data_IF_646244386226
#
_entry.id   IF_646244386226
#
_cell.length_a   1.000
_cell.length_b   1.000
_cell.length_c   1.000
_cell.angle_alpha   90.00
_cell.angle_beta   90.00
_cell.angle_gamma   90.00
#
_symmetry.space_group_name_H-M   'P 1'
#
loop_
_entity.id
_entity.type
_entity.pdbx_description
1 polymer ?
#
# COMPACT_ATOMS: atom_id res chain seq x y z
N UNK A 1 20.71 -18.90 13.16
CA UNK A 1 20.92 -18.58 11.95
C UNK A 1 19.87 -18.77 11.13
N UNK A 2 19.52 -17.92 10.56
CA UNK A 2 18.65 -17.65 9.28
C UNK A 2 18.90 -18.11 7.71
N UNK A 3 18.18 -19.01 7.11
CA UNK A 3 18.61 -19.91 5.49
C UNK A 3 17.30 -19.26 4.79
N UNK A 4 17.68 -17.91 4.04
CA UNK A 4 16.54 -17.50 2.83
C UNK A 4 16.94 -17.84 1.70
N UNK A 5 16.26 -18.20 0.73
CA UNK A 5 16.25 -18.48 -0.63
C UNK A 5 16.77 -17.33 -1.51
N UNK A 6 18.03 -17.58 -1.48
CA UNK A 6 18.87 -16.24 -2.75
C UNK A 6 18.25 -16.36 -4.28
N UNK A 7 16.92 -15.86 -4.39
CA UNK A 7 16.46 -15.84 -5.73
C UNK A 7 15.79 -14.36 -6.15
N UNK A 8 15.64 -13.81 -4.99
CA UNK A 8 14.80 -12.44 -4.82
C UNK A 8 15.85 -11.24 -5.10
N UNK A 9 16.95 -11.42 -5.49
CA UNK A 9 18.05 -10.31 -5.65
C UNK A 9 18.62 -10.50 -7.39
N UNK A 10 18.27 -11.62 -7.69
CA UNK A 10 18.83 -11.53 -8.92
C UNK A 10 17.61 -11.10 -9.76
N UNK A 11 17.30 -10.05 -10.17
CA UNK A 11 16.91 -9.46 -11.44
C UNK A 11 16.58 -9.43 -12.52
N UNK A 12 17.87 -9.20 -12.61
CA UNK A 12 18.73 -8.81 -14.21
C UNK A 12 20.23 -10.42 -14.61
N UNK A 13 19.59 -11.48 -14.10
CA UNK A 13 20.16 -12.40 -14.81
C UNK A 13 18.56 -13.94 -15.23
N UNK A 14 19.09 -14.70 -16.23
CA UNK A 14 17.63 -15.71 -16.81
C UNK A 14 18.27 -16.88 -15.85
N UNK A 15 17.43 -17.22 -14.79
CA UNK A 15 17.46 -18.26 -13.95
C UNK A 15 16.54 -19.55 -14.32
N UNK A 16 16.54 -19.33 -15.56
CA UNK A 16 15.22 -20.52 -16.37
C UNK A 16 16.08 -22.24 -16.33
N UNK A 17 17.78 -21.99 -16.36
CA UNK A 17 18.44 -23.20 -16.69
C UNK A 17 19.19 -23.28 -14.96
N UNK A 18 18.59 -22.95 -14.30
CA UNK A 18 19.63 -23.11 -12.87
C UNK A 18 18.98 -24.01 -11.90
N UNK A 19 19.36 -25.21 -11.90
CA UNK A 19 19.45 -26.00 -11.13
C UNK A 19 19.70 -26.17 -9.82
N UNK A 20 18.69 -25.93 -8.97
CA UNK A 20 19.37 -25.77 -7.10
C UNK A 20 18.36 -24.46 -6.51
N UNK A 21 18.96 -25.31 -5.36
CA UNK A 21 18.57 -23.95 -4.46
C UNK A 21 19.78 -22.92 -3.70
N UNK A 22 19.72 -22.21 -4.39
CA UNK A 22 20.65 -20.63 -4.15
C UNK A 22 20.22 -19.99 -2.38
N UNK A 23 20.79 -20.99 -1.65
CA UNK A 23 20.57 -20.51 0.05
C UNK A 23 21.93 -19.73 0.24
N UNK A 24 21.29 -18.74 1.43
CA UNK A 24 22.23 -17.75 2.38
C UNK A 24 21.92 -18.06 3.64
N UNK A 25 23.24 -18.32 4.46
CA UNK A 25 23.20 -18.49 6.01
C UNK A 25 23.43 -17.87 6.60
N UNK A 26 23.13 -16.85 7.66
CA UNK A 26 23.53 -15.68 8.03
C UNK A 26 23.28 -15.75 9.77
N UNK A 27 23.70 -14.62 10.64
CA UNK A 27 23.02 -15.30 11.84
C UNK A 27 21.88 -13.73 11.74
N UNK A 28 21.07 -14.22 12.73
CA UNK A 28 19.82 -13.01 12.76
C UNK A 28 19.71 -12.80 14.61
N UNK A 29 19.91 -11.53 14.92
CA UNK A 29 19.53 -11.24 16.56
C UNK A 29 17.95 -10.88 16.61
N UNK A 30 17.03 -11.81 17.17
CA UNK A 30 15.81 -11.53 17.09
C UNK A 30 15.49 -11.13 18.20
N UNK A 31 15.09 -9.53 18.38
CA UNK A 31 14.56 -8.97 19.63
C UNK A 31 12.70 -9.18 19.45
N UNK A 32 12.23 -9.81 20.65
CA UNK A 32 11.33 -9.78 20.87
C UNK A 32 10.87 -8.56 22.02
N UNK A 33 9.45 -7.47 21.88
CA UNK A 33 9.31 -6.52 22.61
C UNK A 33 8.38 -7.21 24.11
N UNK A 34 8.54 -6.57 24.90
CA UNK A 34 8.12 -7.03 26.33
C UNK A 34 6.39 -6.96 26.18
N UNK A 35 5.83 -7.83 26.24
CA UNK A 35 4.29 -8.38 26.55
C UNK A 35 3.37 -8.03 25.14
N UNK A 36 3.63 -7.29 24.42
CA UNK A 36 3.00 -7.15 23.11
C UNK A 36 3.75 -7.83 21.88
N UNK A 37 2.29 -8.59 21.47
CA UNK A 37 2.82 -9.43 20.05
C UNK A 37 2.97 -8.54 18.95
N UNK A 38 2.14 -7.32 18.68
CA UNK A 38 1.85 -6.20 17.85
C UNK A 38 3.47 -5.87 17.58
N UNK A 39 3.95 -5.45 18.55
CA UNK A 39 5.12 -4.67 18.62
C UNK A 39 6.58 -5.91 18.15
N UNK A 40 6.29 -7.00 19.28
CA UNK A 40 7.33 -8.08 18.59
C UNK A 40 7.32 -8.31 17.09
N UNK A 41 5.98 -8.83 16.68
CA UNK A 41 5.76 -9.25 15.21
C UNK A 41 6.73 -8.03 14.42
N UNK A 42 6.35 -6.57 14.54
CA UNK A 42 6.93 -5.42 13.80
C UNK A 42 8.45 -5.43 13.75
N UNK A 43 9.23 -5.14 15.36
CA UNK A 43 10.57 -5.35 15.93
C UNK A 43 10.86 -6.86 14.67
N UNK A 44 10.63 -8.05 14.94
CA UNK A 44 11.00 -9.07 14.16
C UNK A 44 11.13 -8.64 12.39
N UNK A 45 9.78 -8.23 11.84
CA UNK A 45 10.13 -7.52 10.94
C UNK A 45 10.75 -6.79 10.08
N UNK A 46 11.14 -5.89 10.96
CA UNK A 46 12.18 -4.43 10.53
C UNK A 46 13.55 -5.44 10.76
N UNK A 47 13.78 -6.16 11.97
CA UNK A 47 15.66 -6.51 12.11
C UNK A 47 15.24 -7.44 11.26
N UNK A 48 14.59 -8.47 10.55
CA UNK A 48 14.85 -9.29 8.99
C UNK A 48 14.89 -7.96 7.82
N UNK A 49 14.86 -7.19 8.09
CA UNK A 49 14.15 -6.46 6.71
C UNK A 49 15.51 -5.62 6.48
N UNK A 50 16.34 -5.30 7.81
CA UNK A 50 17.71 -4.48 7.87
C UNK A 50 18.99 -5.49 7.80
N UNK A 51 18.81 -6.79 7.53
CA UNK A 51 19.57 -7.59 6.73
C UNK A 51 20.07 -7.10 5.37
N UNK A 52 21.07 -7.14 5.35
CA UNK A 52 21.76 -6.57 3.94
C UNK A 52 21.89 -7.44 2.93
N UNK A 53 21.38 -7.06 1.62
CA UNK A 53 21.44 -8.25 0.48
C UNK A 53 20.68 -9.83 1.20
N UNK A 54 19.99 -9.90 2.34
CA UNK A 54 19.14 -11.06 2.45
C UNK A 54 20.53 -12.51 3.41
N UNK A 55 22.18 -11.54 3.88
CA UNK A 55 22.89 -12.04 4.25
C UNK A 55 23.88 -12.91 3.02
N UNK A 56 23.97 -12.43 1.51
CA UNK A 56 24.76 -12.79 1.21
C UNK A 56 26.22 -12.04 1.50
N UNK A 57 27.22 -12.96 1.30
CA UNK A 57 28.58 -12.05 1.43
C UNK A 57 29.00 -12.73 2.73
N UNK A 58 27.87 -13.37 3.59
CA UNK A 58 27.84 -13.51 5.11
C UNK A 58 29.03 -14.42 5.05
N UNK A 59 28.87 -15.56 4.68
CA UNK A 59 29.70 -16.85 4.32
C UNK A 59 31.06 -16.39 4.10
N UNK A 60 31.35 -15.74 3.06
CA UNK A 60 32.52 -15.32 2.25
C UNK A 60 33.56 -14.40 2.97
N UNK A 61 32.73 -13.36 4.01
CA UNK A 61 33.77 -12.59 5.39
C UNK A 61 33.67 -13.63 6.04
N UNK A 62 32.61 -14.43 6.85
CA UNK A 62 33.01 -14.80 8.33
C UNK A 62 34.16 -16.52 8.13
N UNK A 63 34.08 -17.23 7.05
CA UNK A 63 34.59 -17.93 6.57
C UNK A 63 34.00 -18.66 7.00
N UNK A 64 33.65 -20.01 6.21
CA UNK A 64 33.38 -21.75 6.39
C UNK A 64 33.92 -22.37 7.80
N UNK A 65 35.08 -21.43 8.47
CA UNK A 65 35.56 -21.75 9.78
C UNK A 65 35.03 -21.78 11.13
N UNK A 66 33.81 -21.19 10.99
CA UNK A 66 33.53 -20.46 12.23
C UNK A 66 33.05 -21.80 13.57
N UNK A 67 33.61 -22.48 14.12
CA UNK A 67 33.29 -23.64 14.72
C UNK A 67 32.42 -23.78 15.37
N UNK A 68 31.68 -22.61 15.94
CA UNK A 68 30.49 -22.09 16.90
C UNK A 68 29.57 -23.23 16.07
N UNK A 69 28.85 -23.79 15.98
CA UNK A 69 27.67 -24.27 15.02
C UNK A 69 26.06 -23.57 16.20
N UNK A 70 25.56 -23.12 15.21
CA UNK A 70 24.42 -22.24 15.41
C UNK A 70 23.64 -22.86 16.86
N UNK A 71 22.97 -22.44 17.93
CA UNK A 71 22.50 -22.90 18.28
C UNK A 71 20.98 -23.32 17.59
N UNK A 72 20.08 -22.09 17.12
CA UNK A 72 19.40 -22.02 16.46
C UNK A 72 19.12 -22.60 15.10
N UNK A 73 19.04 -22.95 14.07
CA UNK A 73 18.56 -22.42 12.25
C UNK A 73 17.31 -22.63 12.13
N UNK A 74 16.71 -21.41 11.05
CA UNK A 74 15.22 -21.46 11.05
C UNK A 74 15.00 -21.50 8.90
N UNK A 75 14.29 -22.15 8.72
CA UNK A 75 14.57 -22.03 7.20
C UNK A 75 13.68 -22.10 6.62
N UNK A 76 12.84 -21.13 5.37
CA UNK A 76 11.35 -21.12 5.04
C UNK A 76 11.57 -21.43 3.49
N UNK A 77 11.02 -22.22 3.29
CA UNK A 77 11.41 -22.89 1.95
C UNK A 77 10.07 -22.78 0.81
N UNK A 78 9.31 -21.76 1.53
CA UNK A 78 8.39 -20.82 0.64
C UNK A 78 6.65 -21.68 0.34
N UNK A 79 6.23 -21.66 -0.67
CA UNK A 79 5.24 -21.52 -0.47
C UNK A 79 4.62 -22.67 -2.36
N UNK A 80 4.23 -23.94 -1.78
CA UNK A 80 3.97 -24.96 -2.50
C UNK A 80 3.06 -25.36 -2.98
N UNK A 81 2.44 -25.03 -4.26
CA UNK A 81 1.00 -25.21 -5.12
C UNK A 81 0.58 -26.35 -5.62
N UNK A 82 0.19 -27.22 -5.63
CA UNK A 82 0.18 -28.60 -6.44
C UNK A 82 -0.89 -27.49 -7.89
N UNK A 83 -0.52 -28.17 -9.23
CA UNK A 83 -0.90 -27.63 -10.19
C UNK A 83 -2.02 -27.80 -10.59
N UNK A 84 -2.95 -27.91 -11.55
CA UNK A 84 -4.28 -28.60 -11.95
C UNK A 84 -3.77 -30.30 -12.68
N UNK A 85 -4.87 -30.87 -12.44
CA UNK A 85 -4.57 -32.43 -12.48
C UNK A 85 -3.76 -33.19 -13.53
N UNK A 86 -3.23 -32.09 -14.67
CA UNK A 86 -2.34 -32.49 -15.93
C UNK A 86 -0.62 -32.03 -15.39
N UNK A 87 -0.70 -31.57 -14.32
CA UNK A 87 0.57 -30.65 -14.62
C UNK A 87 1.15 -31.72 -13.13
N UNK A 88 2.68 -31.31 -13.55
CA UNK A 88 3.44 -31.89 -12.19
C UNK A 88 3.11 -31.68 -10.64
N UNK A 89 2.94 -32.80 -10.02
CA UNK A 89 2.39 -32.62 -8.35
C UNK A 89 3.35 -33.07 -7.43
N UNK A 90 3.47 -32.15 -6.34
CA UNK A 90 4.23 -32.83 -5.60
C UNK A 90 3.49 -33.61 -4.54
N UNK A 91 3.93 -35.02 -4.61
CA UNK A 91 3.45 -36.08 -3.94
C UNK A 91 4.06 -35.62 -2.16
N UNK A 92 3.26 -36.25 -1.28
CA UNK A 92 3.16 -36.32 0.12
C UNK A 92 3.48 -37.17 0.46
N UNK A 93 4.48 -38.01 -0.46
CA UNK A 93 4.48 -39.67 -0.23
C UNK A 93 6.07 -39.72 0.69
N UNK A 94 6.13 -41.05 1.37
CA UNK A 94 7.41 -40.83 1.81
C UNK A 94 8.44 -41.65 0.85
N UNK A 95 9.33 -40.47 0.41
CA UNK A 95 9.90 -40.42 -0.52
C UNK A 95 11.51 -41.66 -0.03
N UNK A 96 11.66 -41.99 1.18
CA UNK A 96 12.68 -42.19 1.99
C UNK A 96 12.81 -41.51 3.24
N UNK A 97 14.29 -41.66 3.82
CA UNK A 97 14.90 -41.10 4.60
C UNK A 97 15.75 -40.25 3.78
N UNK A 98 15.96 -39.08 4.23
CA UNK A 98 16.79 -37.71 4.19
C UNK A 98 18.33 -38.16 4.57
N UNK A 99 19.36 -38.07 3.57
CA UNK A 99 20.20 -38.61 4.15
C UNK A 99 21.15 -36.90 4.91
N UNK A 100 20.43 -36.42 5.44
CA UNK A 100 21.21 -35.35 6.58
C UNK A 100 21.14 -35.61 8.23
N UNK A 101 22.08 -36.71 8.69
CA UNK A 101 22.25 -37.72 9.70
C UNK A 101 23.40 -37.24 11.47
N UNK A 102 23.66 -35.85 10.81
CA UNK A 102 24.46 -35.07 11.93
C UNK A 102 23.57 -33.58 11.97
N UNK A 103 22.62 -33.12 12.48
CA UNK A 103 22.07 -31.89 12.39
C UNK A 103 23.21 -31.33 13.40
N UNK A 104 23.90 -30.35 13.06
CA UNK A 104 24.84 -29.30 14.19
C UNK A 104 24.08 -29.00 15.03
N UNK A 105 23.30 -28.39 14.71
CA UNK A 105 21.96 -27.76 15.73
C UNK A 105 21.21 -28.15 17.04
N UNK A 106 21.09 -27.30 17.73
CA UNK A 106 20.52 -27.72 18.95
C UNK A 106 19.18 -27.71 18.20
N UNK A 107 18.62 -27.13 17.75
CA UNK A 107 17.36 -27.21 17.70
C UNK A 107 17.55 -26.62 16.10
N UNK A 108 16.64 -27.28 14.95
CA UNK A 108 16.76 -27.16 13.40
C UNK A 108 15.21 -26.95 12.80
N UNK A 109 14.44 -26.32 12.26
CA UNK A 109 13.44 -25.70 11.83
C UNK A 109 13.01 -25.48 10.36
N UNK A 110 12.45 -26.40 9.72
CA UNK A 110 12.44 -26.17 8.32
C UNK A 110 10.51 -26.06 8.28
N UNK A 111 10.45 -24.79 7.35
CA UNK A 111 8.79 -24.44 7.65
C UNK A 111 8.47 -24.45 6.30
N UNK A 112 7.21 -24.73 5.64
CA UNK A 112 6.77 -24.55 4.19
C UNK A 112 5.36 -24.52 3.96
N UNK A 113 4.55 -23.56 3.43
CA UNK A 113 3.11 -24.00 3.05
C UNK A 113 3.13 -24.88 2.18
N UNK A 114 2.35 -26.27 2.39
CA UNK A 114 1.44 -26.80 1.58
C UNK A 114 0.20 -26.80 0.95
N UNK A 115 -0.55 -26.77 -0.20
CA UNK A 115 -2.27 -26.41 -0.56
C UNK A 115 -2.89 -26.06 0.83
N UNK A 116 -2.47 -24.25 1.21
CA UNK A 116 -2.53 -23.12 2.36
C UNK A 116 -2.76 -24.33 3.71
N UNK A 117 -1.83 -25.81 3.76
CA UNK A 117 -1.24 -25.62 5.49
C UNK A 117 -0.04 -25.14 5.53
N UNK A 118 0.01 -25.16 6.56
CA UNK A 118 1.84 -24.53 7.18
C UNK A 118 2.02 -26.04 7.70
N UNK A 119 3.12 -26.81 7.25
CA UNK A 119 4.10 -27.73 8.10
C UNK A 119 5.23 -27.19 8.22
N UNK A 120 5.56 -27.79 9.42
CA UNK A 120 6.70 -27.43 10.49
C UNK A 120 8.10 -28.69 10.79
N UNK A 121 8.77 -29.22 10.02
CA UNK A 121 9.56 -30.22 10.84
C UNK A 121 11.01 -29.76 11.38
N UNK A 122 10.46 -30.33 12.67
CA UNK A 122 11.27 -29.89 14.14
C UNK A 122 12.41 -31.05 14.31
N UNK A 123 13.81 -30.83 13.83
CA UNK A 123 14.54 -31.62 15.00
C UNK A 123 15.52 -30.98 15.93
N UNK A 124 15.63 -31.56 17.12
CA UNK A 124 15.90 -31.14 18.01
C UNK A 124 17.63 -32.22 18.75
N UNK A 125 18.16 -32.11 19.50
CA UNK A 125 18.78 -33.03 20.33
C UNK A 125 18.69 -33.18 21.54
N UNK A 126 17.32 -32.64 22.17
CA UNK A 126 16.58 -32.08 23.19
C UNK A 126 15.91 -33.82 24.12
N UNK A 127 16.13 -34.69 22.78
CA UNK A 127 14.98 -35.91 22.79
C UNK A 127 13.31 -35.73 22.45
N UNK A 128 13.04 -37.21 21.94
CA UNK A 128 11.71 -37.16 20.98
C UNK A 128 10.41 -36.52 22.35
N UNK A 129 10.29 -36.60 23.23
CA UNK A 129 9.48 -35.53 24.38
C UNK A 129 9.50 -34.60 24.33
N UNK A 130 10.38 -34.21 24.35
CA UNK A 130 10.93 -32.67 24.13
C UNK A 130 10.98 -31.74 23.68
N UNK A 131 11.26 -32.98 21.99
CA UNK A 131 10.91 -32.31 20.41
C UNK A 131 9.56 -31.93 20.64
N UNK A 132 8.45 -33.06 20.87
CA UNK A 132 7.33 -32.90 20.86
C UNK A 132 6.73 -32.09 21.64
N UNK A 133 6.85 -31.86 23.14
CA UNK A 133 6.73 -30.55 23.98
C UNK A 133 7.36 -29.21 23.28
N UNK A 134 7.96 -28.87 22.58
CA UNK A 134 8.61 -28.09 21.88
C UNK A 134 7.34 -27.47 20.77
N UNK A 135 7.50 -28.64 19.41
CA UNK A 135 6.14 -28.48 18.36
C UNK A 135 4.79 -27.80 19.21
N UNK A 136 4.20 -28.48 19.91
CA UNK A 136 3.47 -28.28 20.40
C UNK A 136 2.94 -26.63 21.18
N UNK A 137 3.99 -26.66 21.55
CA UNK A 137 4.06 -24.99 22.27
C UNK A 137 4.43 -23.59 21.21
N UNK A 138 4.68 -24.12 20.21
CA UNK A 138 5.48 -23.33 18.89
C UNK A 138 4.63 -23.51 18.16
N UNK A 139 3.93 -24.54 18.04
CA UNK A 139 2.12 -23.91 17.24
C UNK A 139 1.06 -23.16 17.95
N UNK A 140 1.16 -23.98 19.23
CA UNK A 140 0.14 -22.46 20.11
C UNK A 140 0.70 -21.33 19.72
N UNK A 141 2.07 -20.72 20.38
CA UNK A 141 2.22 -19.65 19.29
C UNK A 141 2.26 -19.06 18.17
N UNK A 142 2.38 -20.05 17.67
CA UNK A 142 1.78 -19.47 15.69
C UNK A 142 0.34 -19.21 15.90
N UNK A 143 -0.38 -19.91 16.43
CA UNK A 143 -1.83 -20.11 16.47
C UNK A 143 -2.20 -18.63 17.32
N UNK A 144 -1.54 -18.60 18.05
CA UNK A 144 -1.93 -17.29 19.05
C UNK A 144 -1.56 -15.83 17.95
N UNK A 145 -0.77 -15.68 17.06
CA UNK A 145 0.08 -14.75 16.22
C UNK A 145 -1.48 -14.37 15.40
N UNK A 146 -1.82 -15.68 14.55
CA UNK A 146 -2.65 -15.90 13.66
C UNK A 146 -3.87 -15.20 14.36
N UNK A 147 -4.69 -15.62 15.09
CA UNK A 147 -5.89 -15.14 16.29
C UNK A 147 -4.91 -13.65 16.23
N UNK A 148 -4.09 -13.15 16.70
CA UNK A 148 -4.05 -11.68 16.97
C UNK A 148 -4.04 -11.00 15.80
N UNK A 149 -3.27 -11.32 14.31
CA UNK A 149 -3.46 -10.83 13.72
C UNK A 149 -4.54 -10.75 12.74
N UNK A 150 -5.90 -11.59 12.68
CA UNK A 150 -6.94 -11.69 12.20
C UNK A 150 -8.47 -10.58 13.08
N UNK A 151 -7.75 -9.96 14.69
CA UNK A 151 -8.39 -9.25 15.59
C UNK A 151 -8.49 -8.10 15.29
N UNK A 152 -7.13 -7.85 13.97
CA UNK A 152 -6.76 -6.32 14.16
C UNK A 152 -7.12 -6.15 12.47
N UNK A 153 -8.15 -5.01 12.49
CA UNK A 153 -8.96 -4.45 11.48
C UNK A 153 -8.62 -3.27 10.90
N UNK A 154 -7.12 -3.13 10.94
CA UNK A 154 -6.34 -1.91 10.88
C UNK A 154 -5.38 -1.82 10.26
N UNK A 155 -4.47 -2.21 8.97
CA UNK A 155 -2.92 -2.00 8.95
C UNK A 155 -2.45 -0.52 9.44
N UNK A 156 -0.73 -0.56 9.59
CA UNK A 156 -0.16 0.27 10.04
C UNK A 156 0.81 0.28 9.39
N UNK A 157 1.80 1.31 8.59
CA UNK A 157 3.15 1.08 8.30
C UNK A 157 3.97 1.32 9.06
N UNK A 158 5.45 0.32 8.93
CA UNK A 158 6.81 0.67 9.72
C UNK A 158 7.81 1.15 8.64
N UNK A 159 8.91 1.29 9.56
CA UNK A 159 9.81 2.13 8.90
C UNK A 159 10.35 1.62 6.89
N UNK A 160 10.26 0.19 7.33
CA UNK A 160 10.88 -0.56 6.11
C UNK A 160 9.47 -0.37 4.94
N UNK A 161 8.17 -0.14 5.48
CA UNK A 161 7.06 0.07 4.23
C UNK A 161 7.18 1.43 3.54
N UNK A 162 7.60 2.50 4.08
CA UNK A 162 8.02 3.36 3.90
C UNK A 162 9.34 4.09 3.25
N UNK A 163 10.49 3.10 2.78
CA UNK A 163 11.49 3.39 2.15
C UNK A 163 12.50 3.91 3.88
N UNK A 164 12.55 3.78 5.06
CA UNK A 164 12.71 4.77 6.18
C UNK A 164 12.89 6.24 5.75
N UNK A 165 12.11 6.61 4.64
CA UNK A 165 11.71 8.20 4.40
C UNK A 165 11.81 8.70 5.68
N UNK A 166 10.63 8.15 6.64
CA UNK A 166 10.55 8.78 8.18
C UNK A 166 11.27 7.10 8.77
N UNK A 167 12.20 8.07 9.74
CA UNK A 167 13.54 7.61 10.70
C UNK A 167 12.60 7.48 11.93
N UNK A 168 11.70 8.25 12.62
CA UNK A 168 11.34 8.27 13.67
C UNK A 168 9.96 7.67 13.67
N UNK A 169 9.65 6.88 14.51
CA UNK A 169 8.51 5.70 14.42
C UNK A 169 7.68 6.82 15.21
N UNK A 170 7.82 7.31 15.87
CA UNK A 170 6.72 8.37 16.90
C UNK A 170 5.89 9.52 15.70
N UNK A 171 6.59 10.03 14.87
CA UNK A 171 6.34 10.54 14.06
C UNK A 171 5.24 9.33 12.86
N UNK A 172 5.78 8.82 12.60
CA UNK A 172 5.13 7.58 11.49
C UNK A 172 3.60 7.29 12.54
N UNK A 173 3.47 6.82 13.83
CA UNK A 173 2.65 6.80 14.42
C UNK A 173 1.53 7.94 14.63
N UNK A 174 2.57 9.01 14.76
CA UNK A 174 1.38 10.40 14.36
C UNK A 174 0.59 10.35 13.47
N UNK A 175 1.72 10.13 11.90
CA UNK A 175 0.78 10.71 10.47
C UNK A 175 -0.18 9.10 10.52
N UNK A 176 -0.06 8.24 11.12
CA UNK A 176 -1.18 7.13 11.14
C UNK A 176 -2.24 7.48 12.05
N UNK A 177 -1.90 7.80 12.90
CA UNK A 177 -2.93 7.79 13.94
C UNK A 177 -4.54 7.66 14.07
N UNK A 178 -5.06 8.94 13.30
CA UNK A 178 -6.05 8.82 12.43
C UNK A 178 -7.11 8.22 11.16
N UNK A 179 -6.08 8.05 10.64
CA UNK A 179 -6.48 7.46 9.06
C UNK A 179 -5.15 6.57 8.68
N UNK A 180 -5.52 5.56 7.80
CA UNK A 180 -4.92 4.43 7.39
C UNK A 180 -3.90 4.94 6.32
N UNK A 181 -2.71 4.73 6.24
CA UNK A 181 -2.45 5.24 5.01
C UNK A 181 -1.73 4.11 4.38
N UNK A 182 -1.93 4.29 2.94
CA UNK A 182 -1.46 3.65 1.90
C UNK A 182 0.33 3.26 1.46
N UNK A 183 0.57 4.59 1.30
CA UNK A 183 2.14 5.09 1.19
C UNK A 183 2.41 6.49 1.80
N UNK A 184 3.75 6.11 1.72
CA UNK A 184 4.41 7.73 1.89
C UNK A 184 5.78 8.13 1.65
N UNK A 185 5.95 9.02 0.79
CA UNK A 185 7.00 9.01 -0.15
C UNK A 185 7.55 10.57 0.79
N UNK A 186 8.88 11.18 -0.17
CA UNK A 186 8.92 12.50 0.09
C UNK A 186 8.18 12.89 -1.33
N UNK A 187 7.65 14.07 -0.58
CA UNK A 187 6.95 15.40 -1.62
C UNK A 187 8.18 15.62 -2.84
N UNK A 188 8.12 15.66 -4.09
CA UNK A 188 8.74 15.85 -5.52
C UNK A 188 8.90 17.82 -5.52
N UNK A 189 10.13 17.82 -6.59
CA UNK A 189 10.94 19.17 -6.22
C UNK A 189 9.26 20.32 -6.55
N UNK A 190 8.50 19.63 -7.55
CA UNK A 190 7.08 20.92 -7.62
C UNK A 190 6.05 20.83 -6.75
N UNK A 191 6.02 20.02 -5.81
CA UNK A 191 5.08 19.73 -4.74
C UNK A 191 5.72 20.11 -3.67
N UNK A 192 7.17 20.19 -3.44
CA UNK A 192 7.53 21.30 -2.03
C UNK A 192 7.73 22.48 -2.88
N UNK A 193 7.85 23.08 -4.12
CA UNK A 193 7.32 24.88 -4.28
C UNK A 193 6.16 24.79 -4.22
N UNK A 194 5.43 24.31 -4.33
CA UNK A 194 3.93 24.50 -4.11
C UNK A 194 3.48 24.56 -3.20
N UNK A 195 4.10 23.60 -1.71
CA UNK A 195 3.63 23.58 -0.78
C UNK A 195 4.25 24.50 0.03
N UNK A 196 5.92 25.44 -0.11
CA UNK A 196 6.09 26.04 0.25
C UNK A 196 5.93 27.67 -0.03
N UNK A 197 5.11 27.74 -1.30
CA UNK A 197 3.93 28.81 -1.66
C UNK A 197 2.74 29.13 -0.89
N UNK A 198 1.86 27.87 -0.56
CA UNK A 198 0.97 27.64 0.31
C UNK A 198 1.17 28.44 1.61
N UNK A 199 2.73 27.68 2.24
CA UNK A 199 2.35 28.28 3.42
C UNK A 199 3.12 29.52 3.73
N UNK A 200 3.41 30.56 3.08
CA UNK A 200 4.16 31.61 2.99
C UNK A 200 3.09 32.49 2.94
N UNK A 201 2.29 32.16 1.63
CA UNK A 201 0.97 32.87 1.32
C UNK A 201 -0.17 32.81 1.88
N UNK A 202 -0.14 32.49 3.06
CA UNK A 202 -0.86 31.64 3.95
C UNK A 202 -2.64 32.22 3.65
N UNK A 203 -2.51 33.53 3.27
CA UNK A 203 -4.32 34.35 3.46
C UNK A 203 -4.45 35.20 2.41
N UNK A 204 -3.38 35.10 1.39
CA UNK A 204 -3.88 36.20 0.13
C UNK A 204 -4.03 35.85 -1.17
N UNK A 205 -4.03 34.40 -1.75
CA UNK A 205 -4.17 34.06 -2.85
C UNK A 205 -4.54 32.55 -3.59
N UNK A 206 -5.45 32.28 -4.25
CA UNK A 206 -6.04 31.15 -4.68
C UNK A 206 -4.99 30.57 -5.96
N UNK A 207 -4.36 31.09 -6.61
CA UNK A 207 -3.09 31.18 -7.62
C UNK A 207 -3.13 29.61 -8.24
N UNK A 208 -3.33 28.61 -6.77
CA UNK A 208 -3.31 27.00 -7.06
C UNK A 208 -4.23 26.07 -6.86
N UNK A 209 -5.41 27.24 -6.79
CA UNK A 209 -6.99 26.43 -6.97
C UNK A 209 -7.18 26.53 -8.46
N UNK A 210 -7.36 25.34 -9.58
CA UNK A 210 -7.75 25.27 -10.51
C UNK A 210 -9.11 25.04 -10.20
N UNK A 211 -10.65 25.12 -11.19
CA UNK A 211 -11.60 25.34 -11.41
C UNK A 211 -11.93 25.50 -12.29
N UNK A 212 -12.49 24.02 -13.02
CA UNK A 212 -13.63 23.72 -14.22
C UNK A 212 -15.24 23.94 -13.91
N UNK A 213 -16.04 24.08 -15.52
CA UNK A 213 -17.32 24.36 -14.95
C UNK A 213 -17.22 23.54 -16.51
N UNK A 214 -17.85 22.07 -16.38
CA UNK A 214 -18.71 21.49 -17.34
C UNK A 214 -20.27 21.77 -17.52
N UNK A 215 -20.70 21.63 -18.65
CA UNK A 215 -22.13 21.55 -18.65
C UNK A 215 -22.61 20.37 -19.55
N UNK A 216 -23.51 19.52 -19.09
CA UNK A 216 -24.16 18.71 -19.73
C UNK A 216 -25.46 18.65 -19.70
N UNK A 217 -26.03 18.66 -21.06
CA UNK A 217 -27.31 18.57 -21.92
C UNK A 217 -27.95 17.35 -21.96
N UNK A 218 -27.68 16.44 -20.86
CA UNK A 218 -28.47 15.73 -20.89
C UNK A 218 -28.91 14.68 -19.48
N UNK A 219 -29.56 14.19 -19.19
CA UNK A 219 -30.28 13.64 -17.65
C UNK A 219 -29.12 12.80 -16.86
N UNK A 220 -28.51 12.92 -15.81
CA UNK A 220 -27.33 12.19 -15.02
C UNK A 220 -28.08 11.82 -13.96
N UNK A 221 -28.10 10.46 -13.78
CA UNK A 221 -27.92 9.76 -12.68
C UNK A 221 -27.37 10.13 -11.59
N UNK A 222 -27.14 11.01 -10.96
CA UNK A 222 -26.34 11.40 -9.74
C UNK A 222 -26.05 10.87 -8.95
N UNK A 223 -26.78 9.76 -8.38
CA UNK A 223 -26.01 8.71 -7.30
C UNK A 223 -24.86 7.74 -8.22
N UNK A 224 -24.94 7.37 -9.59
CA UNK A 224 -23.75 6.53 -10.26
C UNK A 224 -22.77 7.78 -10.63
N UNK A 225 -22.93 9.03 -10.87
CA UNK A 225 -22.10 9.67 -11.29
C UNK A 225 -20.92 9.95 -9.77
N UNK A 226 -22.11 10.06 -8.53
CA UNK A 226 -21.11 9.91 -7.32
C UNK A 226 -20.14 8.99 -7.06
N UNK A 227 -20.56 7.77 -7.72
CA UNK A 227 -20.02 6.30 -7.48
C UNK A 227 -19.06 6.69 -8.51
N UNK A 228 -18.79 6.66 -9.58
CA UNK A 228 -18.01 6.90 -10.38
C UNK A 228 -16.69 7.73 -9.86
N UNK A 229 -17.05 9.29 -9.00
CA UNK A 229 -16.09 9.73 -8.56
C UNK A 229 -15.34 9.53 -7.47
N UNK A 230 -16.01 8.26 -6.49
CA UNK A 230 -15.84 7.51 -5.56
C UNK A 230 -14.59 6.74 -5.91
N UNK A 231 -14.88 5.78 -7.28
CA UNK A 231 -14.36 4.82 -7.74
C UNK A 231 -12.61 5.73 -8.48
N UNK A 232 -12.90 6.30 -8.92
CA UNK A 232 -11.76 7.90 -9.04
C UNK A 232 -11.02 7.92 -8.15
N UNK A 233 -11.63 8.74 -7.08
CA UNK A 233 -10.70 8.60 -5.74
C UNK A 233 -10.08 7.77 -5.78
N UNK A 234 -10.97 5.96 -5.23
CA UNK A 234 -9.85 4.93 -5.09
C UNK A 234 -8.89 4.29 -6.26
N UNK A 235 -8.86 4.51 -7.53
CA UNK A 235 -8.33 4.46 -8.21
C UNK A 235 -7.50 5.21 -8.51
N UNK A 236 -7.09 6.43 -8.26
CA UNK A 236 -6.27 7.31 -8.52
C UNK A 236 -5.54 8.00 -7.02
N UNK A 237 -4.16 7.42 -6.60
CA UNK A 237 -3.63 7.68 -5.45
C UNK A 237 -3.52 9.17 -5.02
N UNK A 238 -3.59 10.11 -6.30
CA UNK A 238 -3.34 11.68 -6.35
C UNK A 238 -4.05 12.12 -5.60
N UNK A 239 -5.29 11.60 -6.04
CA UNK A 239 -6.70 12.01 -5.09
C UNK A 239 -7.15 11.72 -3.75
N UNK A 240 -6.24 10.91 -2.94
CA UNK A 240 -6.17 10.65 -1.77
C UNK A 240 -5.12 11.32 -0.82
N UNK A 241 -4.36 12.47 -1.84
CA UNK A 241 -3.28 13.41 -1.18
C UNK A 241 -3.20 13.45 0.02
N UNK A 242 -2.27 14.06 0.91
CA UNK A 242 -2.18 15.37 1.83
C UNK A 242 -1.17 15.00 2.06
N UNK A 243 -0.12 16.27 2.66
CA UNK A 243 1.13 16.51 3.04
C UNK A 243 1.59 17.05 4.61
N UNK A 244 3.02 16.86 4.96
CA UNK A 244 3.19 17.22 6.27
C UNK A 244 4.23 17.56 6.07
N UNK A 245 5.01 18.45 6.82
CA UNK A 245 6.23 19.04 6.73
C UNK A 245 6.47 19.20 8.09
N UNK A 246 6.76 18.90 9.11
CA UNK A 246 7.06 18.82 10.63
C UNK A 246 8.77 18.69 10.39
N UNK A 247 8.79 17.21 9.60
CA UNK A 247 10.39 17.04 10.16
C UNK A 247 10.63 16.98 8.45
N UNK A 248 10.07 16.70 7.62
CA UNK A 248 10.16 16.19 6.11
C UNK A 248 8.79 16.82 5.24
N UNK A 249 9.31 17.37 4.22
CA UNK A 249 8.04 17.35 2.82
C UNK A 249 7.89 16.14 2.13
N UNK A 250 6.70 15.94 2.95
CA UNK A 250 6.40 14.44 2.47
C UNK A 250 4.68 14.54 2.36
N UNK A 251 4.73 13.79 0.86
CA UNK A 251 3.27 12.85 0.41
C UNK A 251 3.20 11.91 1.07
N UNK A 252 1.54 12.24 1.25
CA UNK A 252 0.85 10.52 2.36
C UNK A 252 -0.29 10.75 1.40
N UNK A 253 -0.48 9.22 1.19
CA UNK A 253 -1.43 8.59 0.44
C UNK A 253 -2.44 8.04 1.44
N UNK A 254 -3.33 8.51 1.99
CA UNK A 254 -4.58 8.12 2.78
C UNK A 254 -5.19 6.46 1.93
N UNK A 255 -5.45 5.54 2.66
CA UNK A 255 -6.48 4.61 1.98
C UNK A 255 -7.28 4.73 1.31
N UNK A 256 -8.33 5.65 1.87
CA UNK A 256 -9.52 6.03 2.07
C UNK A 256 -9.96 7.37 2.27
N UNK A 257 -10.44 7.84 1.27
CA UNK A 257 -11.15 9.54 2.11
C UNK A 257 -12.51 9.63 1.20
N UNK A 258 -13.14 10.42 1.93
CA UNK A 258 -14.62 10.46 1.75
C UNK A 258 -14.56 11.59 0.75
N UNK A 259 -15.13 11.64 -0.49
CA UNK A 259 -15.20 12.77 -1.51
C UNK A 259 -16.08 13.50 -1.05
N UNK A 260 -15.99 14.80 -1.20
CA UNK A 260 -16.65 15.87 -1.30
C UNK A 260 -17.80 16.46 -2.25
N UNK A 261 -18.45 15.51 -2.33
CA UNK A 261 -19.62 15.57 -2.89
C UNK A 261 -20.77 16.80 -2.98
N UNK A 262 -20.60 17.83 -3.64
CA UNK A 262 -22.26 18.81 -2.99
C UNK A 262 -23.21 18.61 -4.26
N UNK A 263 -24.29 18.35 -4.01
CA UNK A 263 -25.56 18.17 -5.12
C UNK A 263 -26.45 19.45 -4.73
N UNK A 264 -26.83 20.43 -5.57
CA UNK A 264 -27.92 21.70 -5.83
C UNK A 264 -28.88 21.54 -6.98
N UNK A 265 -29.80 21.73 -6.54
CA UNK A 265 -31.46 21.59 -7.33
C UNK A 265 -31.74 22.99 -7.87
N UNK A 266 -31.70 22.90 -8.99
CA UNK A 266 -31.65 24.76 -9.39
C UNK A 266 -33.34 24.49 -10.20
N UNK A 267 -33.87 23.45 -10.12
CA UNK A 267 -34.77 23.06 -11.50
C UNK A 267 -36.02 23.87 -11.00
N UNK A 268 -36.52 24.22 -9.85
CA UNK A 268 -37.73 25.32 -9.26
C UNK A 268 -37.27 26.72 -9.71
N UNK A 269 -36.53 26.67 -10.73
CA UNK A 269 -36.04 28.29 -11.33
C UNK A 269 -35.69 27.80 -12.41
N UNK A 270 -36.21 27.35 -13.17
CA UNK A 270 -35.78 26.35 -15.20
C UNK A 270 -36.66 27.58 -15.68
N UNK A 271 -37.37 28.49 -15.65
CA UNK A 271 -37.92 29.48 -16.23
C UNK A 271 -36.67 31.01 -16.01
N UNK A 272 -36.13 30.84 -15.24
CA UNK A 272 -35.25 31.99 -14.92
C UNK A 272 -33.61 31.85 -15.09
N UNK A 273 -33.46 31.73 -16.34
CA UNK A 273 -32.32 31.12 -16.77
C UNK A 273 -31.03 32.00 -16.11
N UNK A 274 -31.29 33.40 -15.93
CA UNK A 274 -30.26 34.27 -15.99
C UNK A 274 -29.81 34.48 -14.64
N UNK A 275 -30.98 34.23 -13.36
CA UNK A 275 -30.91 33.72 -11.89
C UNK A 275 -30.39 32.57 -11.87
N UNK A 276 -30.66 31.58 -12.58
CA UNK A 276 -29.46 30.00 -12.85
C UNK A 276 -27.93 30.40 -12.99
N UNK A 277 -27.57 31.28 -14.23
CA UNK A 277 -26.31 31.83 -14.05
C UNK A 277 -25.40 32.38 -12.64
N UNK A 278 -26.32 33.40 -12.80
CA UNK A 278 -25.90 33.81 -11.46
C UNK A 278 -25.49 33.81 -10.06
N UNK A 279 -26.50 32.25 -9.71
CA UNK A 279 -26.02 31.74 -8.45
C UNK A 279 -25.04 30.46 -8.96
N UNK A 280 -24.98 30.24 -10.28
CA UNK A 280 -24.03 29.15 -10.58
C UNK A 280 -22.12 29.98 -10.56
N UNK A 281 -22.51 30.90 -11.09
CA UNK A 281 -21.29 31.85 -10.69
C UNK A 281 -20.85 32.33 -8.86
N UNK A 282 -21.82 32.37 -8.50
CA UNK A 282 -21.78 32.72 -7.00
C UNK A 282 -21.14 31.59 -6.19
N UNK A 283 -21.40 30.36 -6.62
CA UNK A 283 -21.23 29.43 -5.90
C UNK A 283 -19.86 28.81 -6.31
N UNK A 284 -19.15 29.25 -7.59
CA UNK A 284 -18.09 29.46 -8.30
C UNK A 284 -17.02 30.07 -7.35
N UNK A 285 -17.58 31.54 -7.05
CA UNK A 285 -16.71 32.53 -6.25
C UNK A 285 -16.36 31.93 -4.80
N UNK A 286 -17.71 31.15 -4.19
CA UNK A 286 -17.85 30.39 -2.75
C UNK A 286 -16.66 29.60 -2.45
N UNK A 287 -16.96 28.74 -3.75
CA UNK A 287 -15.82 27.71 -3.42
C UNK A 287 -14.52 27.81 -3.84
N UNK A 288 -13.62 28.93 -4.34
CA UNK A 288 -12.70 29.62 -4.70
C UNK A 288 -12.33 30.32 -3.54
N UNK A 289 -12.89 31.16 -2.57
CA UNK A 289 -12.66 31.31 -0.78
C UNK A 289 -12.55 30.02 -0.34
N UNK A 290 -12.89 29.01 -0.33
CA UNK A 290 -12.98 27.93 0.03
C UNK A 290 -11.42 27.31 0.56
N UNK A 291 -10.63 27.47 0.86
CA UNK A 291 -9.49 26.53 0.77
C UNK A 291 -9.30 25.67 1.09
N UNK A 292 -8.30 24.66 0.43
CA UNK A 292 -7.98 23.40 0.50
C UNK A 292 -6.88 23.59 1.54
N UNK A 293 -7.04 22.76 2.82
CA UNK A 293 -6.25 22.87 3.47
C UNK A 293 -4.87 21.57 3.29
N UNK A 294 -3.66 21.65 3.02
CA UNK A 294 -2.46 20.71 2.59
C UNK A 294 -2.73 19.49 3.75
N UNK A 295 -2.57 19.52 4.64
CA UNK A 295 -2.67 18.65 5.82
C UNK A 295 -3.36 17.60 6.12
N UNK A 296 -4.67 18.06 6.05
CA UNK A 296 -6.04 17.22 6.32
C UNK A 296 -6.24 16.51 4.85
N UNK A 297 -5.98 16.67 3.83
CA UNK A 297 -6.12 15.91 2.37
C UNK A 297 -7.79 16.47 2.20
N UNK A 298 -8.40 15.67 1.43
CA UNK A 298 -9.08 16.41 0.22
C UNK A 298 -9.27 17.45 -0.85
N UNK A 299 -8.50 17.25 -1.58
CA UNK A 299 -7.55 18.19 -1.76
C UNK A 299 -8.15 18.73 -3.64
N UNK A 300 -9.73 18.16 -3.46
CA UNK A 300 -10.51 18.44 -4.71
C UNK A 300 -12.11 18.43 -3.88
N UNK A 301 -13.13 19.02 -4.49
CA UNK A 301 -14.70 19.11 -4.59
C UNK A 301 -14.95 19.18 -5.97
N UNK A 302 -16.47 18.26 -6.06
CA UNK A 302 -16.93 18.23 -7.02
C UNK A 302 -18.70 18.31 -6.55
N UNK A 303 -19.38 19.99 -7.48
CA UNK A 303 -20.53 20.15 -7.54
C UNK A 303 -21.31 19.61 -8.44
N UNK A 304 -22.33 19.07 -8.34
CA UNK A 304 -23.14 18.41 -9.28
C UNK A 304 -24.67 19.83 -9.35
N UNK A 305 -25.17 20.49 -10.03
CA UNK A 305 -26.03 21.54 -10.05
C UNK A 305 -27.01 20.70 -11.03
N UNK A 306 -28.06 20.62 -11.25
CA UNK A 306 -29.29 20.38 -11.38
C UNK A 306 -30.12 21.74 -12.05
N UNK A 307 -29.78 21.74 -13.36
CA UNK A 307 -30.55 23.54 -13.70
C UNK A 307 -31.91 23.00 -14.62
N UNK A 308 -32.12 21.64 -14.94
CA UNK A 308 -33.52 21.03 -15.66
C UNK A 308 -33.01 19.52 -15.48
N UNK A 309 -34.11 18.82 -16.32
CA UNK A 309 -34.17 17.28 -16.36
C UNK A 309 -33.17 16.33 -16.27
N UNK A 310 -32.63 17.60 -17.94
CA UNK A 310 -32.04 17.16 -19.12
C UNK A 310 -30.27 18.03 -19.20
N UNK A 311 -30.64 18.90 -18.24
CA UNK A 311 -29.77 20.19 -18.20
C UNK A 311 -28.66 20.23 -16.71
N UNK A 312 -27.33 20.17 -16.78
CA UNK A 312 -26.42 19.62 -15.31
C UNK A 312 -25.17 20.90 -15.53
N UNK A 313 -25.11 21.61 -14.57
CA UNK A 313 -23.56 21.74 -14.84
C UNK A 313 -22.69 20.66 -13.36
N UNK A 314 -21.37 20.95 -13.77
CA UNK A 314 -20.48 20.20 -12.61
C UNK A 314 -19.47 21.26 -12.56
N UNK A 315 -18.99 21.43 -11.28
CA UNK A 315 -18.43 22.44 -11.07
C UNK A 315 -17.33 21.56 -10.58
N UNK A 316 -16.27 21.39 -10.80
CA UNK A 316 -14.75 20.21 -10.56
C UNK A 316 -13.52 21.41 -9.92
N UNK A 317 -13.10 21.06 -8.90
CA UNK A 317 -12.08 22.60 -8.57
C UNK A 317 -11.52 21.39 -7.44
N UNK A 318 -9.89 21.61 -7.93
CA UNK A 318 -8.88 20.87 -7.01
C UNK A 318 -7.62 21.57 -6.63
N UNK A 319 -6.44 21.39 -5.84
CA UNK A 319 -5.32 22.11 -5.91
C UNK A 319 -4.47 21.35 -6.48
N UNK A 320 -3.92 21.98 -7.19
CA UNK A 320 -2.72 22.07 -8.31
C UNK A 320 -1.17 21.05 -7.88
N UNK A 321 -1.38 21.02 -6.68
CA UNK A 321 -0.53 19.81 -6.07
C UNK A 321 -0.57 18.79 -6.32
N UNK A 322 -2.27 18.02 -6.34
CA UNK A 322 -2.16 17.21 -6.75
C UNK A 322 -2.55 16.66 -8.22
N UNK A 323 -3.07 17.54 -8.98
CA UNK A 323 -3.32 17.11 -10.37
C UNK A 323 -2.51 18.33 -11.53
N UNK A 324 -2.48 17.85 -12.64
CA UNK A 324 -1.94 19.18 -13.76
C UNK A 324 -3.12 19.33 -14.63
N UNK A 325 -2.70 20.19 -15.85
CA UNK A 325 -3.31 19.74 -17.35
C UNK A 325 -3.42 18.50 -17.76
N UNK A 326 -2.25 17.58 -17.86
CA UNK A 326 -2.27 16.52 -18.61
C UNK A 326 -3.22 15.12 -17.89
N UNK A 327 -2.80 15.13 -16.71
CA UNK A 327 -3.84 14.30 -15.61
C UNK A 327 -5.13 14.40 -15.20
N UNK A 328 -5.51 15.77 -16.18
CA UNK A 328 -7.04 16.16 -15.90
C UNK A 328 -7.95 15.31 -16.68
N UNK A 329 -7.27 15.64 -18.22
CA UNK A 329 -8.27 14.92 -18.94
C UNK A 329 -8.43 13.41 -18.95
N UNK A 330 -7.63 12.46 -18.59
CA UNK A 330 -7.43 11.23 -18.01
C UNK A 330 -8.32 11.01 -16.91
N UNK A 331 -8.08 11.80 -15.53
CA UNK A 331 -9.29 11.49 -14.36
C UNK A 331 -10.64 11.64 -15.35
N UNK A 332 -10.94 12.38 -16.01
CA UNK A 332 -12.25 13.46 -16.72
C UNK A 332 -12.90 11.89 -17.75
N UNK A 333 -12.09 11.32 -18.36
CA UNK A 333 -12.17 10.25 -19.07
C UNK A 333 -12.10 8.78 -18.39
N UNK A 334 -11.80 8.36 -17.62
CA UNK A 334 -11.95 8.06 -16.74
C UNK A 334 -13.21 8.13 -15.76
N UNK A 335 -13.44 8.65 -15.49
CA UNK A 335 -15.30 9.08 -14.50
C UNK A 335 -16.18 8.70 -15.69
N UNK A 336 -16.12 9.46 -16.77
CA UNK A 336 -17.18 9.14 -17.79
C UNK A 336 -17.61 7.70 -18.18
N UNK A 337 -16.40 6.81 -18.53
CA UNK A 337 -15.87 5.84 -18.41
C UNK A 337 -16.54 5.07 -17.80
N UNK A 338 -16.49 5.03 -16.77
CA UNK A 338 -17.10 4.43 -14.97
C UNK A 338 -18.53 4.67 -15.20
N UNK A 339 -18.89 6.06 -15.14
CA UNK A 339 -20.23 6.34 -15.09
C UNK A 339 -21.13 5.08 -16.42
N UNK A 340 -20.82 5.78 -17.50
CA UNK A 340 -21.66 4.56 -18.57
C UNK A 340 -21.52 3.31 -18.36
N UNK A 341 -20.41 2.39 -18.03
CA UNK A 341 -20.19 1.30 -17.41
C UNK A 341 -21.63 1.12 -16.22
N UNK A 342 -21.58 2.18 -15.33
CA UNK A 342 -22.78 1.71 -14.02
C UNK A 342 -23.50 1.86 -14.68
N UNK A 343 -24.11 2.70 -15.94
CA UNK A 343 -25.34 3.00 -16.39
C UNK A 343 -25.82 1.56 -17.16
N UNK A 344 -24.82 0.58 -17.82
CA UNK A 344 -24.96 -0.30 -18.36
C UNK A 344 -25.16 -1.62 -17.61
N UNK A 345 -25.05 -1.41 -15.95
CA UNK A 345 -25.10 -2.67 -14.94
C UNK A 345 -23.85 -3.64 -14.80
N UNK A 346 -22.90 -2.84 -15.82
CA UNK A 346 -21.49 -3.28 -15.63
C UNK A 346 -20.87 -2.65 -14.03
N UNK A 347 -19.70 -3.66 -13.57
CA UNK A 347 -19.26 -3.48 -12.63
C UNK A 347 -17.74 -2.96 -12.95
N UNK A 348 -16.68 -1.92 -12.30
CA UNK A 348 -15.75 -1.86 -13.22
C UNK A 348 -14.87 -2.67 -13.31
N UNK A 349 -14.15 -2.86 -14.30
CA UNK A 349 -13.43 -3.91 -15.01
C UNK A 349 -12.16 -3.76 -14.98
N UNK A 350 -11.85 -2.29 -13.72
CA UNK A 350 -10.43 -2.00 -13.70
C UNK A 350 -9.89 -2.77 -12.69
N UNK A 351 -8.68 -3.73 -12.78
CA UNK A 351 -8.36 -4.46 -11.38
C UNK A 351 -7.93 -3.39 -10.39
N UNK A 352 -8.88 -3.57 -9.11
CA UNK A 352 -8.64 -3.02 -7.90
C UNK A 352 -7.42 -3.00 -6.59
N UNK A 353 -6.00 -3.45 -7.96
CA UNK A 353 -4.71 -3.90 -7.43
C UNK A 353 -3.82 -2.46 -7.69
N UNK A 354 -3.19 -1.94 -6.67
CA UNK A 354 -2.19 -1.40 -7.01
C UNK A 354 -1.35 -2.23 -7.46
N UNK A 355 -0.92 -2.59 -8.54
CA UNK A 355 0.30 -2.74 -9.32
C UNK A 355 1.13 -1.96 -8.40
N UNK A 356 2.26 -2.72 -7.83
CA UNK A 356 3.54 -1.97 -6.98
C UNK A 356 3.66 -0.87 -8.06
N UNK A 357 3.56 0.46 -7.02
CA UNK A 357 4.48 1.62 -7.79
C UNK A 357 6.06 0.99 -8.67
N UNK A 358 6.12 1.82 -9.48
CA UNK A 358 7.34 1.38 -10.26
C UNK A 358 8.97 1.48 -9.22
N UNK A 359 9.77 0.96 -9.09
CA UNK A 359 10.94 1.31 -7.86
C UNK A 359 11.15 2.47 -7.42
N UNK A 360 11.74 2.48 -6.51
CA UNK A 360 11.94 4.21 -5.91
C UNK A 360 12.97 5.21 -6.71
N UNK A 361 13.45 4.52 -7.60
CA UNK A 361 14.06 5.00 -9.16
C UNK A 361 13.13 5.99 -10.09
N UNK A 362 12.01 5.32 -10.10
CA UNK A 362 10.86 6.17 -11.07
C UNK A 362 10.01 6.76 -10.57
N UNK A 363 9.97 7.26 -8.77
CA UNK A 363 8.99 8.16 -8.24
C UNK A 363 9.32 9.14 -8.38
N UNK A 364 11.16 9.18 -7.92
CA UNK A 364 11.69 10.74 -8.16
C UNK A 364 12.31 11.44 -8.99
N UNK A 365 11.94 10.41 -10.33
CA UNK A 365 12.21 11.48 -11.61
C UNK A 365 11.20 10.83 -12.56
N UNK A 366 10.47 11.70 -12.28
CA UNK A 366 9.05 12.33 -13.53
C UNK A 366 7.79 11.26 -13.09
N UNK A 367 6.84 11.69 -12.84
CA UNK A 367 5.25 11.74 -12.97
C UNK A 367 4.88 11.01 -11.17
N UNK A 368 4.68 12.16 -10.43
CA UNK A 368 3.69 12.20 -9.88
C UNK A 368 2.40 12.27 -9.74
N UNK A 369 2.00 13.01 -11.40
CA UNK A 369 1.02 12.88 -11.52
C UNK A 369 0.29 11.75 -12.46
N UNK A 370 -1.01 11.46 -12.62
CA UNK A 370 -1.43 10.64 -13.04
C UNK A 370 -1.32 9.71 -13.76
#
# INVERSE_FOLDING_TARGET
>A
MFECCGRDFVNNLDMNRSIGMLRTLYPVRLQLADDDVRSSIINVKEHMKQVPNKGIGFGAIMGNESNESPLVSFNYLGYFENGNENEWRLLDAFCGNTMDESTKELIKINSFIINKHMRLNIKTKMGIDRTVQFGKAFQLNIEKIIKHTQLVNRSYLTGSDVHYVIKNNDYLNRIQREQEVDAIYMANSLQQGLLFHSLKQSDVDDAYIVQSLFQYGTNINKNLLKMAWEHAQQRFSSLRLRFDWQEKLIQIIDKKQTLDWRFIDLTAEEEDVSNQESKIKKIQEEDRNERFKLNIGNLFRVYLIQQKSDLFALIFSFHHIILDGWSLPILLDYVHQDYLGLIEGQHPSFPLSCSTPPSFRDLSYDNAQM
#
